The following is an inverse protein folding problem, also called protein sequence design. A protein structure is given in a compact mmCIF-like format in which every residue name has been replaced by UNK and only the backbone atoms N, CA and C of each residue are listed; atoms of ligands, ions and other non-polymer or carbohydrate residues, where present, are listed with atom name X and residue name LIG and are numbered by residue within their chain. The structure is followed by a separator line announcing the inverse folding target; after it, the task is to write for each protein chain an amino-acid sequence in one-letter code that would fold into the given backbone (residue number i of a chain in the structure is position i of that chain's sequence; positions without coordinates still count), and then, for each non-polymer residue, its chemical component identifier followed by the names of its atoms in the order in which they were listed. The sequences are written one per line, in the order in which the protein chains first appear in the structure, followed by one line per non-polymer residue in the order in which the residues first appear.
data_IF_176906024343
#
_entry.id   IF_176906024343
#
_cell.length_a   1.000
_cell.length_b   1.000
_cell.length_c   1.000
_cell.angle_alpha   90.00
_cell.angle_beta   90.00
_cell.angle_gamma   90.00
#
_symmetry.space_group_name_H-M   'P 1'
#
loop_
_entity.id
_entity.type
_entity.pdbx_description
1 polymer ?
#
# COMPACT_ATOMS: atom_id res chain seq x y z
N UNK A 1 25.37 22.55 -29.09
CA UNK A 1 25.73 21.63 -28.00
C UNK A 1 24.79 22.72 -26.43
N UNK A 2 23.54 22.21 -26.77
CA UNK A 2 23.26 22.77 -25.10
C UNK A 2 22.77 21.66 -24.30
N UNK A 3 23.01 21.39 -23.33
CA UNK A 3 22.73 20.07 -22.26
C UNK A 3 21.32 20.13 -22.10
N UNK A 4 20.46 19.35 -22.84
CA UNK A 4 18.73 19.40 -21.94
C UNK A 4 18.87 18.62 -20.59
N UNK A 5 18.84 19.02 -20.17
CA UNK A 5 18.52 19.06 -18.69
C UNK A 5 17.04 18.68 -18.57
N UNK A 6 16.43 16.99 -19.18
CA UNK A 6 15.56 16.19 -18.86
C UNK A 6 15.39 15.91 -17.21
N UNK A 7 14.76 17.01 -16.32
CA UNK A 7 14.64 16.72 -14.82
C UNK A 7 13.06 15.83 -15.53
N UNK A 8 13.68 14.55 -15.58
CA UNK A 8 11.82 13.32 -15.92
C UNK A 8 12.43 13.17 -14.52
N UNK A 9 10.33 13.75 -14.42
CA UNK A 9 10.25 12.90 -13.09
C UNK A 9 9.91 11.58 -12.70
N UNK A 10 11.22 10.56 -13.53
CA UNK A 10 10.91 9.28 -13.23
C UNK A 10 10.45 8.77 -11.76
N UNK A 11 9.01 8.05 -12.43
CA UNK A 11 8.59 6.87 -11.38
C UNK A 11 9.34 6.62 -10.40
N UNK A 12 8.73 7.27 -9.11
CA UNK A 12 9.33 6.07 -7.58
C UNK A 12 8.37 4.76 -8.21
N UNK A 13 8.86 3.41 -8.59
CA UNK A 13 8.24 2.55 -8.41
C UNK A 13 7.72 2.52 -6.90
N UNK A 14 5.89 3.08 -6.57
CA UNK A 14 5.56 2.79 -5.34
C UNK A 14 6.04 1.20 -4.73
N UNK A 15 7.19 0.79 -4.40
CA UNK A 15 7.49 -0.41 -3.24
C UNK A 15 6.38 -0.13 -2.20
N UNK A 16 5.77 -0.63 -1.95
CA UNK A 16 4.57 -0.23 -0.78
C UNK A 16 5.23 -0.33 0.59
N UNK A 17 6.41 -0.32 0.24
CA UNK A 17 7.34 -0.07 1.95
C UNK A 17 8.00 1.28 2.21
N UNK A 18 7.51 2.39 1.63
CA UNK A 18 7.76 3.51 1.98
C UNK A 18 6.82 4.73 1.67
N UNK A 19 5.31 3.91 2.80
CA UNK A 19 5.21 5.26 3.46
C UNK A 19 6.05 6.10 3.73
N UNK A 20 5.88 7.59 4.02
CA UNK A 20 7.04 8.21 5.14
C UNK A 20 6.11 7.94 6.03
N UNK A 21 6.53 7.02 7.03
CA UNK A 21 6.26 7.57 8.82
C UNK A 21 5.73 8.96 8.36
N UNK A 22 4.54 8.76 8.95
CA UNK A 22 4.10 10.16 9.24
C UNK A 22 4.18 10.88 10.85
N UNK A 23 5.92 11.18 10.73
CA UNK A 23 6.91 11.81 11.65
C UNK A 23 6.16 12.97 12.39
N UNK A 24 4.93 12.65 13.07
CA UNK A 24 4.01 13.86 14.03
C UNK A 24 2.82 13.19 14.61
N UNK A 25 2.57 12.16 14.67
CA UNK A 25 1.43 11.14 15.74
C UNK A 25 2.18 11.24 16.90
N UNK A 26 1.99 11.86 17.72
CA UNK A 26 2.04 11.82 19.03
C UNK A 26 1.69 10.09 19.18
N UNK A 27 3.00 9.63 19.28
CA UNK A 27 2.19 8.43 20.15
C UNK A 27 1.25 8.35 20.95
N UNK A 28 0.10 7.77 21.29
CA UNK A 28 -1.09 8.09 21.38
C UNK A 28 0.15 7.06 23.35
N UNK A 29 0.42 7.76 23.87
CA UNK A 29 1.05 6.95 25.37
C UNK A 29 0.25 7.08 26.25
N UNK A 30 -1.39 7.03 26.02
CA UNK A 30 -2.10 6.52 26.84
C UNK A 30 -2.30 4.78 26.19
N UNK A 31 -2.75 4.82 25.17
CA UNK A 31 -2.92 3.54 24.35
C UNK A 31 -1.71 2.87 24.52
N UNK A 32 -0.38 3.02 24.70
CA UNK A 32 1.09 2.87 24.65
C UNK A 32 1.37 2.10 26.18
N UNK A 33 0.88 2.98 27.23
CA UNK A 33 1.02 2.19 28.29
C UNK A 33 0.12 1.28 28.94
N UNK A 34 -1.36 1.29 28.39
CA UNK A 34 -2.46 0.37 28.17
C UNK A 34 -2.03 -1.11 27.54
N UNK A 35 -1.53 -1.30 26.36
CA UNK A 35 -0.95 -1.96 25.95
C UNK A 35 0.06 -2.70 26.34
N UNK A 36 1.16 -2.04 27.02
CA UNK A 36 2.04 -2.74 27.63
C UNK A 36 1.36 -3.23 28.88
N UNK A 37 0.68 -3.15 29.62
CA UNK A 37 -0.12 -3.33 31.09
C UNK A 37 -0.39 -4.99 30.52
N UNK A 38 -1.11 -4.98 29.41
CA UNK A 38 -1.52 -6.12 28.93
C UNK A 38 -0.58 -7.49 28.59
N UNK A 39 0.32 -6.86 27.92
CA UNK A 39 1.82 -7.54 27.90
C UNK A 39 2.20 -8.15 29.11
N UNK A 40 2.30 -7.28 30.38
CA UNK A 40 2.76 -7.93 31.32
C UNK A 40 1.70 -8.91 32.01
N UNK A 41 0.65 -8.88 31.68
CA UNK A 41 -0.82 -9.33 32.00
C UNK A 41 -0.32 -11.20 31.81
N UNK A 42 -0.11 -11.07 30.21
CA UNK A 42 -0.19 -12.39 29.03
C UNK A 42 1.10 -12.55 29.93
N UNK A 43 2.28 -12.31 30.28
CA UNK A 43 3.23 -12.81 30.66
C UNK A 43 3.21 -12.86 31.50
N UNK A 44 2.61 -13.34 32.74
CA UNK A 44 2.27 -13.87 34.06
C UNK A 44 1.46 -15.09 33.81
N UNK A 45 0.50 -15.09 32.54
CA UNK A 45 -0.50 -15.98 32.36
C UNK A 45 0.50 -17.10 31.51
N UNK A 46 1.16 -16.60 30.80
CA UNK A 46 2.16 -17.75 30.24
C UNK A 46 3.48 -18.44 31.60
N UNK A 47 3.60 -17.67 32.23
CA UNK A 47 4.20 -18.27 33.39
C UNK A 47 3.63 -19.21 34.19
N UNK A 48 2.29 -18.84 34.50
CA UNK A 48 1.67 -19.70 35.59
C UNK A 48 1.11 -21.20 34.19
N UNK A 49 0.71 -21.24 33.01
CA UNK A 49 0.51 -22.03 31.81
C UNK A 49 1.29 -21.96 31.01
N UNK A 50 2.58 -22.29 30.50
CA UNK A 50 3.26 -22.30 29.18
C UNK A 50 2.79 -23.28 28.12
N UNK A 51 1.63 -23.75 28.45
CA UNK A 51 1.69 -24.89 26.94
C UNK A 51 -0.16 -24.28 26.48
N UNK A 52 -0.81 -23.39 27.00
CA UNK A 52 -1.63 -22.49 26.44
C UNK A 52 -1.21 -21.20 25.65
N UNK A 53 -1.79 -21.81 24.06
CA UNK A 53 -1.27 -21.10 23.11
C UNK A 53 -1.76 -20.13 23.11
N UNK A 54 -2.81 -19.79 23.46
CA UNK A 54 -3.85 -18.22 23.40
C UNK A 54 -2.95 -17.12 23.89
N UNK A 55 -1.88 -17.29 25.21
CA UNK A 55 -1.15 -16.32 25.46
C UNK A 55 -0.02 -15.88 25.36
N UNK A 56 0.57 -16.82 24.08
CA UNK A 56 1.58 -16.44 23.37
C UNK A 56 1.01 -15.38 22.30
N UNK A 57 -0.08 -16.25 21.87
CA UNK A 57 -0.68 -15.80 20.52
C UNK A 57 -1.21 -14.19 20.39
N UNK A 58 -1.97 -13.58 22.23
CA UNK A 58 -2.09 -12.68 21.89
C UNK A 58 -1.54 -11.37 22.24
N UNK A 59 -0.13 -11.93 23.19
CA UNK A 59 0.82 -11.19 23.74
C UNK A 59 1.28 -10.92 22.38
N UNK A 60 1.99 -11.98 21.41
CA UNK A 60 2.42 -11.54 20.19
C UNK A 60 1.51 -10.34 19.07
N UNK A 61 0.41 -10.32 18.94
CA UNK A 61 -0.60 -9.29 18.74
C UNK A 61 -0.91 -8.42 19.18
N UNK A 62 -0.52 -7.93 20.65
CA UNK A 62 -0.27 -6.77 21.44
C UNK A 62 1.32 -5.91 21.12
N UNK A 63 2.05 -6.55 21.23
CA UNK A 63 3.81 -6.42 20.52
C UNK A 63 3.60 -6.19 18.87
N UNK A 64 2.97 -6.82 18.41
CA UNK A 64 2.47 -6.28 16.72
C UNK A 64 1.88 -4.74 17.09
N UNK A 65 0.75 -4.58 17.84
CA UNK A 65 0.28 -2.94 18.45
C UNK A 65 1.32 -2.21 18.75
N UNK A 66 2.49 -2.63 19.56
CA UNK A 66 3.50 -1.13 19.20
C UNK A 66 4.77 -1.54 18.52
N UNK A 67 4.32 -1.97 17.57
CA UNK A 67 6.05 -2.18 16.50
C UNK A 67 7.06 -3.22 16.82
N UNK A 68 6.81 -3.97 18.14
CA UNK A 68 7.43 -5.13 18.55
C UNK A 68 7.59 -5.99 17.63
N UNK A 69 7.81 -6.07 16.22
CA UNK A 69 7.53 -7.25 15.65
C UNK A 69 8.45 -8.33 16.24
N UNK A 70 10.12 -8.19 16.83
CA UNK A 70 10.76 -9.24 16.67
C UNK A 70 10.48 -9.88 18.08
N UNK A 71 9.51 -9.54 19.22
CA UNK A 71 8.89 -10.20 19.98
C UNK A 71 7.71 -10.63 19.62
N UNK A 72 6.78 -10.13 19.23
CA UNK A 72 5.74 -10.46 18.13
C UNK A 72 6.36 -12.20 17.39
N UNK A 73 7.12 -12.11 16.71
CA UNK A 73 7.37 -13.34 15.96
C UNK A 73 8.17 -14.33 16.71
N UNK A 74 8.66 -14.19 18.25
CA UNK A 74 9.28 -14.77 19.54
C UNK A 74 7.79 -15.70 19.87
N UNK A 75 7.12 -15.11 20.09
CA UNK A 75 5.88 -15.61 20.66
C UNK A 75 4.71 -16.32 19.44
N UNK A 76 5.05 -15.72 18.09
CA UNK A 76 4.32 -16.22 17.08
C UNK A 76 4.67 -17.90 17.09
N UNK A 77 6.32 -18.01 17.15
CA UNK A 77 6.84 -19.40 16.68
C UNK A 77 6.73 -20.03 17.71
N UNK A 78 6.40 -19.51 18.80
CA UNK A 78 6.39 -20.76 19.80
C UNK A 78 4.55 -21.10 19.81
N UNK A 79 3.70 -20.43 19.86
CA UNK A 79 2.13 -20.59 19.29
C UNK A 79 2.15 -21.78 18.18
N UNK A 80 2.92 -21.03 17.26
CA UNK A 80 2.84 -22.76 15.84
C UNK A 80 3.15 -23.54 16.25
N UNK A 81 4.39 -24.33 17.21
CA UNK A 81 5.12 -25.00 17.86
C UNK A 81 4.04 -25.62 18.58
N UNK A 82 3.04 -25.26 19.63
CA UNK A 82 1.91 -25.42 20.47
C UNK A 82 0.44 -26.22 19.49
N UNK A 83 0.41 -25.20 18.79
CA UNK A 83 -0.65 -25.50 17.82
C UNK A 83 -0.61 -25.36 16.58
N UNK A 84 0.12 -26.06 15.77
CA UNK A 84 0.69 -25.90 14.04
C UNK A 84 -1.21 -25.73 13.35
N UNK A 85 -1.78 -26.45 13.86
CA UNK A 85 -3.12 -26.31 12.81
C UNK A 85 -4.05 -24.85 12.81
N UNK A 86 -3.72 -23.62 13.40
CA UNK A 86 -4.40 -22.45 13.32
C UNK A 86 -3.93 -22.08 12.33
N UNK A 87 -4.54 -21.72 11.47
CA UNK A 87 -4.07 -20.77 10.00
C UNK A 87 -4.32 -19.63 11.00
N UNK A 88 -4.92 -18.51 11.84
CA UNK A 88 -4.81 -17.63 12.12
C UNK A 88 -2.81 -17.02 12.98
N UNK A 89 -2.78 -18.39 13.57
CA UNK A 89 -1.59 -17.76 13.84
C UNK A 89 -0.34 -17.89 12.64
N UNK A 90 -0.83 -18.32 11.18
CA UNK A 90 0.40 -18.43 10.79
C UNK A 90 0.04 -17.27 9.73
N UNK A 91 -0.72 -16.93 9.48
CA UNK A 91 -1.51 -15.55 9.20
C UNK A 91 -0.41 -14.41 9.55
N UNK A 92 -0.66 -14.29 11.14
CA UNK A 92 -0.24 -13.24 11.51
C UNK A 92 1.16 -13.29 12.01
N UNK A 93 1.74 -13.88 11.57
CA UNK A 93 3.48 -14.41 11.51
C UNK A 93 3.71 -14.28 10.67
N UNK A 94 2.94 -14.21 9.08
CA UNK A 94 3.15 -13.73 8.30
C UNK A 94 2.96 -12.16 7.99
N UNK A 95 1.81 -11.79 8.12
CA UNK A 95 1.87 -10.54 8.44
C UNK A 95 2.96 -9.72 9.01
N UNK A 96 3.97 -10.42 10.60
CA UNK A 96 4.63 -9.35 11.05
C UNK A 96 5.99 -9.91 10.21
N UNK A 97 6.17 -10.75 9.63
CA UNK A 97 7.50 -10.78 8.21
C UNK A 97 7.41 -9.92 7.42
N UNK A 98 5.88 -9.96 7.13
CA UNK A 98 6.21 -8.59 6.32
C UNK A 98 6.59 -7.38 6.14
N UNK A 99 6.02 -6.95 7.41
CA UNK A 99 6.29 -5.08 8.45
C UNK A 99 7.89 -5.63 8.55
N UNK A 100 8.63 -6.49 8.60
CA UNK A 100 10.06 -6.67 8.56
C UNK A 100 10.73 -6.73 7.30
N UNK A 101 10.24 -6.88 6.40
CA UNK A 101 10.56 -6.82 4.57
C UNK A 101 11.01 -8.75 4.69
N UNK A 102 10.24 -9.57 5.13
CA UNK A 102 10.78 -10.55 5.03
C UNK A 102 9.92 -11.63 4.29
N UNK A 103 9.99 -11.01 2.58
CA UNK A 103 8.64 -11.21 2.50
C UNK A 103 8.47 -12.77 1.67
N UNK A 104 9.60 -13.61 1.79
CA UNK A 104 9.88 -14.89 1.45
C UNK A 104 9.19 -15.65 2.71
N UNK A 105 9.26 -15.51 4.11
CA UNK A 105 8.95 -15.92 5.05
C UNK A 105 7.53 -15.96 5.11
N UNK A 106 7.15 -14.58 4.65
CA UNK A 106 5.26 -14.04 4.55
C UNK A 106 4.64 -15.33 3.85
N UNK A 107 5.40 -15.10 2.61
CA UNK A 107 4.71 -16.00 1.41
C UNK A 107 4.64 -17.04 2.21
N UNK A 108 5.46 -17.92 3.18
CA UNK A 108 5.79 -19.73 3.16
C UNK A 108 4.24 -19.63 4.49
N UNK A 109 4.82 -18.56 5.35
CA UNK A 109 3.16 -18.43 6.43
C UNK A 109 1.86 -18.38 6.04
N UNK A 110 1.67 -17.35 4.41
CA UNK A 110 0.15 -17.09 3.88
C UNK A 110 0.11 -18.64 3.60
N UNK A 111 1.07 -19.03 2.52
CA UNK A 111 1.05 -20.67 2.10
C UNK A 111 0.42 -21.63 3.17
N UNK A 112 0.92 -21.62 4.47
CA UNK A 112 0.59 -22.33 5.30
C UNK A 112 -0.87 -22.20 5.79
N UNK A 113 -1.35 -21.12 6.08
CA UNK A 113 -2.75 -20.09 6.55
C UNK A 113 -4.03 -20.57 5.63
N UNK A 114 -3.33 -20.50 4.13
CA UNK A 114 -4.39 -21.36 3.33
C UNK A 114 -4.21 -22.12 3.03
N UNK A 115 -3.76 -23.45 2.87
CA UNK A 115 -3.64 -24.29 3.16
C UNK A 115 -4.15 -24.94 4.48
N UNK A 116 -4.70 -24.48 5.72
CA UNK A 116 -5.46 -24.72 6.66
C UNK A 116 -6.35 -24.27 6.86
N UNK A 117 -6.57 -22.64 5.81
CA UNK A 117 -8.15 -22.22 5.48
C UNK A 117 -8.07 -21.87 4.13
N UNK A 118 -9.02 -22.67 3.31
CA UNK A 118 -8.27 -22.25 1.79
C UNK A 118 -9.71 -21.00 1.72
N UNK A 119 -10.49 -21.02 2.36
CA UNK A 119 -11.71 -19.56 2.14
C UNK A 119 -11.31 -18.33 2.71
N UNK A 120 -10.03 -18.06 3.55
CA UNK A 120 -9.84 -17.16 3.69
C UNK A 120 -8.98 -15.90 3.01
N UNK A 121 -10.19 -15.09 2.44
CA UNK A 121 -9.51 -14.00 1.43
C UNK A 121 -8.75 -13.43 1.86
N UNK A 122 -8.41 -12.98 3.23
CA UNK A 122 -7.00 -11.90 3.60
C UNK A 122 -5.79 -12.39 3.37
N UNK A 123 -5.87 -13.74 3.60
CA UNK A 123 -4.78 -14.66 3.24
C UNK A 123 -4.77 -14.59 1.84
N UNK A 124 -5.32 -14.39 0.36
CA UNK A 124 -5.00 -14.34 -0.51
C UNK A 124 -4.38 -12.58 -1.25
N UNK A 125 -5.11 -11.87 -0.40
CA UNK A 125 -4.55 -10.67 -0.62
C UNK A 125 -3.57 -10.38 0.07
N UNK A 126 -2.77 -10.46 1.30
CA UNK A 126 -1.34 -10.11 1.78
C UNK A 126 -0.38 -10.92 1.08
N UNK A 127 -0.70 -12.60 0.47
CA UNK A 127 0.06 -13.35 -0.28
C UNK A 127 0.09 -12.58 -1.88
N UNK A 128 -0.76 -11.97 -2.57
CA UNK A 128 -0.70 -11.55 -3.65
C UNK A 128 -0.12 -10.20 -3.35
N UNK A 129 0.06 -9.92 -2.30
CA UNK A 129 0.69 -8.52 -2.11
C UNK A 129 2.01 -8.68 -2.46
N UNK A 130 2.85 -9.49 -1.87
CA UNK A 130 4.11 -10.22 -1.58
C UNK A 130 4.71 -10.69 -2.85
N UNK A 131 3.78 -11.39 -3.52
CA UNK A 131 4.03 -11.33 -5.34
C UNK A 131 4.30 -10.56 -5.65
N UNK A 132 3.45 -9.38 -5.48
CA UNK A 132 3.42 -8.28 -6.54
C UNK A 132 5.08 -7.02 -6.30
N UNK A 133 5.25 -7.18 -4.81
CA UNK A 133 6.30 -6.51 -4.37
C UNK A 133 7.89 -7.34 -4.72
N UNK A 134 7.59 -8.94 -5.22
CA UNK A 134 8.59 -10.03 -5.40
C UNK A 134 7.91 -9.41 -6.85
N UNK A 135 7.84 -9.30 -7.57
CA UNK A 135 7.38 -8.91 -9.05
C UNK A 135 7.13 -10.02 -9.74
N UNK A 136 6.96 -11.14 -8.69
CA UNK A 136 5.82 -12.36 -9.30
C UNK A 136 4.68 -11.62 -9.89
N UNK A 137 4.02 -11.22 -10.86
CA UNK A 137 2.65 -10.74 -10.96
C UNK A 137 2.00 -11.60 -11.80
N UNK A 138 2.17 -12.90 -11.89
CA UNK A 138 1.03 -13.84 -12.33
C UNK A 138 0.89 -14.85 -11.19
N UNK A 139 1.31 -14.88 -10.24
CA UNK A 139 1.22 -14.71 -8.88
C UNK A 139 0.07 -14.33 -8.21
N UNK A 140 0.63 -12.72 -8.34
CA UNK A 140 -0.19 -12.22 -7.53
C UNK A 140 -1.75 -11.94 -8.12
N UNK A 141 -1.93 -12.17 -9.59
CA UNK A 141 -3.03 -11.74 -10.48
C UNK A 141 -4.02 -13.07 -9.86
N UNK A 142 -3.13 -14.44 -9.62
CA UNK A 142 -4.18 -15.29 -9.33
C UNK A 142 -4.30 -15.34 -8.05
N UNK A 143 -3.68 -14.71 -6.88
CA UNK A 143 -4.10 -14.84 -5.56
C UNK A 143 -5.00 -13.39 -5.42
N UNK A 144 -5.04 -12.15 -6.34
CA UNK A 144 -6.19 -11.46 -6.43
C UNK A 144 -7.59 -11.54 -6.80
N UNK A 145 -7.20 -12.90 -7.74
CA UNK A 145 -8.29 -13.21 -8.56
C UNK A 145 -9.34 -14.07 -7.68
N UNK A 146 -8.69 -15.12 -6.85
CA UNK A 146 -8.83 -15.81 -6.11
C UNK A 146 -9.88 -15.25 -4.71
N UNK A 147 -9.13 -13.63 -4.17
CA UNK A 147 -9.90 -12.95 -2.99
C UNK A 147 -11.23 -12.45 -3.65
N UNK A 148 -11.46 -11.89 -4.96
CA UNK A 148 -12.45 -11.53 -5.64
C UNK A 148 -13.57 -12.72 -6.15
N UNK A 149 -13.00 -13.82 -6.08
CA UNK A 149 -14.25 -15.18 -6.79
C UNK A 149 -14.64 -15.44 -4.84
N UNK A 150 -13.87 -14.96 -3.92
CA UNK A 150 -14.67 -14.81 -2.29
C UNK A 150 -15.41 -13.67 -2.27
N UNK A 151 -14.69 -12.62 -2.76
CA UNK A 151 -15.50 -11.43 -2.46
C UNK A 151 -15.48 -10.52 -3.36
N UNK A 152 -16.51 -10.43 -4.76
CA UNK A 152 -16.64 -9.44 -5.74
C UNK A 152 -16.22 -8.66 -6.12
N UNK A 153 -16.58 -7.80 -4.64
CA UNK A 153 -17.05 -5.74 -4.94
C UNK A 153 -15.76 -5.28 -4.12
N UNK A 154 -14.64 -6.42 -3.83
CA UNK A 154 -13.73 -5.91 -2.75
C UNK A 154 -12.71 -4.91 -3.75
N UNK A 155 -12.86 -3.42 -2.58
CA UNK A 155 -11.93 -2.41 -3.31
C UNK A 155 -10.25 -2.86 -3.48
N UNK A 156 -9.77 -3.22 -2.82
CA UNK A 156 -8.37 -3.27 -2.41
C UNK A 156 -7.94 -4.53 -3.46
N UNK A 157 -8.31 -5.53 -3.73
CA UNK A 157 -8.03 -6.77 -4.69
C UNK A 157 -7.94 -6.01 -5.61
N UNK A 158 -9.21 -5.71 -6.15
CA UNK A 158 -9.40 -4.55 -7.52
C UNK A 158 -8.16 -3.75 -7.88
N UNK A 159 -7.87 -2.49 -7.03
CA UNK A 159 -6.97 -2.13 -6.97
C UNK A 159 -5.48 -2.63 -7.35
N UNK A 160 -5.70 -3.34 -6.29
CA UNK A 160 -4.32 -4.17 -6.75
C UNK A 160 -4.01 -5.05 -8.01
N UNK A 161 -4.98 -5.66 -8.35
CA UNK A 161 -5.50 -6.62 -9.50
C UNK A 161 -4.88 -5.43 -10.69
N UNK A 162 -5.51 -4.27 -10.84
CA UNK A 162 -5.22 -3.07 -11.79
C UNK A 162 -3.34 -2.88 -12.33
N UNK A 163 -3.24 -2.85 -11.23
CA UNK A 163 -1.67 -2.35 -10.68
C UNK A 163 -1.16 -3.72 -10.98
N UNK A 164 -1.42 -4.83 -11.09
CA UNK A 164 -0.39 -6.34 -11.63
C UNK A 164 -0.57 -5.73 -13.13
N UNK A 165 -1.66 -5.90 -13.80
CA UNK A 165 -2.21 -5.47 -14.70
C UNK A 165 -1.42 -4.75 -15.66
N UNK A 166 -1.40 -3.06 -15.22
CA UNK A 166 -0.31 -1.89 -15.63
C UNK A 166 0.97 -2.36 -15.84
N UNK A 167 1.81 -3.06 -14.62
CA UNK A 167 3.24 -3.42 -14.41
C UNK A 167 3.42 -4.52 -15.35
N UNK A 168 2.44 -4.87 -16.05
CA UNK A 168 2.71 -6.25 -17.27
C UNK A 168 2.57 -5.34 -18.82
N UNK A 169 2.01 -4.14 -18.59
CA UNK A 169 1.89 -3.02 -19.59
C UNK A 169 0.11 -3.21 -20.60
N UNK A 170 -0.76 -4.18 -19.67
CA UNK A 170 -1.96 -4.76 -19.79
C UNK A 170 -2.96 -3.66 -19.59
N UNK A 171 -2.69 -2.00 -20.21
CA UNK A 171 -3.56 -1.41 -19.79
C UNK A 171 -5.07 -1.31 -19.87
N UNK A 172 -5.39 -1.57 -20.82
CA UNK A 172 -6.85 -1.88 -20.68
C UNK A 172 -7.31 -2.62 -20.06
N UNK A 173 -7.32 -4.17 -19.49
CA UNK A 173 -7.55 -4.64 -18.15
C UNK A 173 -7.09 -4.09 -16.92
N UNK A 174 -5.74 -3.03 -16.46
CA UNK A 174 -5.97 -1.98 -15.75
C UNK A 174 -6.81 -1.35 -15.79
N UNK A 175 -7.14 -0.56 -16.32
CA UNK A 175 -8.66 0.43 -16.78
C UNK A 175 -9.73 -0.33 -16.12
N UNK A 176 -9.90 -1.83 -16.88
CA UNK A 176 -11.25 -1.92 -16.33
C UNK A 176 -11.32 -2.54 -14.97
N UNK A 177 -10.09 -3.09 -14.33
CA UNK A 177 -10.26 -3.29 -13.09
C UNK A 177 -10.20 -1.61 -12.00
N UNK A 178 -9.36 -0.69 -12.04
CA UNK A 178 -9.57 0.38 -11.41
C UNK A 178 -10.88 1.16 -11.45
N UNK A 179 -11.42 0.97 -13.04
CA UNK A 179 -12.63 1.43 -12.62
C UNK A 179 -13.93 0.33 -11.64
N UNK A 180 -13.51 -0.96 -11.99
CA UNK A 180 -14.90 -1.58 -10.71
C UNK A 180 -13.85 -1.49 -9.28
N UNK A 181 -13.03 -0.97 -9.07
CA UNK A 181 -12.71 -0.42 -8.07
C UNK A 181 -13.29 0.87 -7.39
N UNK A 182 -13.27 1.53 -8.57
CA UNK A 182 -14.26 3.34 -7.92
C UNK A 182 -15.66 2.70 -8.05
N UNK A 183 -15.89 2.06 -8.54
CA UNK A 183 -17.71 1.59 -9.18
C UNK A 183 -17.66 1.09 -7.29
N UNK A 184 -16.92 -0.11 -7.23
CA UNK A 184 -17.27 -0.70 -5.68
C UNK A 184 -16.50 0.80 -4.63
N UNK A 185 -16.02 1.22 -4.60
CA UNK A 185 -15.90 2.88 -3.55
C UNK A 185 -15.66 4.24 -4.58
N UNK A 186 -16.45 4.94 -4.53
CA UNK A 186 -16.57 5.84 -5.55
C UNK A 186 -15.28 6.91 -4.67
N UNK A 187 -15.27 6.83 -3.25
CA UNK A 187 -13.72 7.63 -2.91
C UNK A 187 -12.55 7.26 -2.82
N UNK A 188 -12.18 6.67 -3.16
CA UNK A 188 -10.96 5.86 -3.41
C UNK A 188 -9.98 6.35 -4.23
N UNK A 189 -9.38 7.68 -3.90
CA UNK A 189 -8.75 8.13 -4.71
C UNK A 189 -7.43 7.64 -5.17
N UNK A 190 -6.78 6.73 -4.59
CA UNK A 190 -5.96 5.30 -5.13
C UNK A 190 -6.18 4.87 -6.42
N UNK A 191 -7.21 4.54 -6.17
CA UNK A 191 -8.07 4.13 -7.88
C UNK A 191 -8.17 5.14 -8.60
N UNK A 192 -8.23 6.34 -8.59
CA UNK A 192 -8.16 7.42 -9.56
C UNK A 192 -6.76 7.69 -9.80
N UNK A 193 -5.96 7.83 -9.13
CA UNK A 193 -4.35 8.01 -9.33
C UNK A 193 -3.90 7.27 -10.23
N UNK A 194 -4.22 5.62 -9.94
CA UNK A 194 -3.93 4.78 -10.98
C UNK A 194 -4.15 4.84 -12.20
N UNK A 195 -5.67 4.99 -12.30
CA UNK A 195 -6.44 4.90 -13.65
C UNK A 195 -5.85 6.08 -14.31
N UNK A 196 -5.34 7.38 -13.67
CA UNK A 196 -4.61 8.30 -14.36
C UNK A 196 -3.16 8.00 -15.16
N UNK A 197 -2.30 7.49 -14.36
CA UNK A 197 -1.42 6.87 -14.80
C UNK A 197 -1.63 5.81 -15.72
N UNK A 198 -2.39 5.23 -16.21
CA UNK A 198 -2.87 4.17 -17.10
C UNK A 198 -3.23 4.88 -18.27
N UNK A 199 -4.01 6.12 -18.52
CA UNK A 199 -4.47 6.67 -19.28
C UNK A 199 -2.84 7.58 -19.76
N UNK A 200 -2.51 8.09 -18.72
CA UNK A 200 -1.01 9.00 -19.15
C UNK A 200 -0.03 8.14 -19.66
N UNK A 201 0.21 6.75 -19.76
CA UNK A 201 0.72 5.95 -20.19
C UNK A 201 0.15 5.28 -21.59
N UNK A 202 -0.93 5.63 -21.74
CA UNK A 202 -1.30 5.25 -23.31
C UNK A 202 -1.40 6.78 -24.03
N UNK A 203 -1.04 7.77 -23.69
CA UNK A 203 -0.80 9.33 -23.68
C UNK A 203 -2.36 9.91 -24.11
N UNK A 204 -3.65 9.41 -23.33
CA UNK A 204 -4.72 9.53 -23.35
C UNK A 204 -4.42 11.05 -22.45
N UNK A 205 -4.30 12.04 -22.69
CA UNK A 205 -3.53 13.25 -21.41
C UNK A 205 -4.81 13.59 -20.92
N UNK A 206 -5.74 13.82 -21.82
CA UNK A 206 -7.23 14.20 -21.22
C UNK A 206 -7.66 13.66 -20.10
N UNK A 207 -7.65 12.33 -20.18
CA UNK A 207 -8.68 11.09 -19.51
C UNK A 207 -7.86 11.22 -18.01
N UNK A 208 -6.39 11.08 -18.20
CA UNK A 208 -5.12 11.22 -17.23
C UNK A 208 -5.82 12.52 -16.26
N UNK A 209 -6.17 13.12 -17.20
CA UNK A 209 -5.90 14.86 -16.60
C UNK A 209 -7.22 15.11 -15.53
N UNK A 210 -7.78 14.28 -16.16
CA UNK A 210 -9.84 14.55 -15.28
C UNK A 210 -9.63 12.96 -14.25
N UNK A 211 -8.97 11.76 -14.12
CA UNK A 211 -8.54 11.01 -13.68
C UNK A 211 -8.07 11.64 -12.09
N UNK A 212 -7.00 12.30 -12.29
CA UNK A 212 -5.92 12.88 -11.77
C UNK A 212 -6.58 14.76 -10.68
N UNK A 213 -7.77 15.09 -11.46
CA UNK A 213 -8.43 15.77 -10.92
C UNK A 213 -9.32 15.13 -9.92
N UNK A 214 -10.41 14.19 -10.22
CA UNK A 214 -10.98 13.26 -9.15
C UNK A 214 -10.15 13.11 -8.01
N UNK A 215 -9.09 12.06 -8.32
CA UNK A 215 -8.40 12.22 -6.78
C UNK A 215 -7.78 13.40 -5.97
N UNK A 216 -7.49 14.54 -6.93
CA UNK A 216 -7.36 15.85 -5.81
C UNK A 216 -8.48 16.31 -5.34
N UNK A 217 -9.85 16.43 -6.01
CA UNK A 217 -11.22 16.68 -5.31
C UNK A 217 -11.23 15.58 -3.96
N UNK A 218 -10.94 14.63 -4.18
CA UNK A 218 -10.93 13.35 -2.51
C UNK A 218 -9.91 13.82 -1.71
N UNK A 219 -9.10 14.13 -2.21
CA UNK A 219 -7.93 14.00 -1.38
C UNK A 219 -7.00 15.49 -1.67
N UNK A 220 -7.19 16.84 -1.42
CA UNK A 220 -7.00 17.68 -1.50
C UNK A 220 -5.24 18.17 -1.83
N UNK A 221 -4.85 17.19 -0.26
CA UNK A 221 -2.94 17.47 0.09
C UNK A 221 -2.42 16.17 -0.36
N UNK A 222 -3.04 15.60 -1.59
CA UNK A 222 -2.59 14.60 -2.33
C UNK A 222 -1.50 15.10 -3.27
N UNK A 223 -0.56 15.28 -2.79
CA UNK A 223 0.80 15.55 -3.56
C UNK A 223 1.21 14.78 -4.83
N UNK A 224 1.34 13.80 -4.80
CA UNK A 224 1.29 12.62 -5.99
C UNK A 224 0.59 12.98 -6.83
N UNK A 225 -0.88 12.96 -6.80
CA UNK A 225 -1.79 13.48 -8.02
C UNK A 225 -1.90 14.97 -8.55
N UNK A 226 -1.32 15.94 -7.94
CA UNK A 226 -1.53 17.21 -8.39
C UNK A 226 -0.13 17.15 -9.42
N UNK A 227 1.07 16.46 -8.64
CA UNK A 227 2.18 16.42 -9.62
C UNK A 227 2.09 15.65 -11.00
N UNK A 228 1.19 14.63 -11.04
CA UNK A 228 1.06 13.86 -12.50
C UNK A 228 0.18 14.81 -13.09
N UNK A 229 -1.25 15.47 -12.39
CA UNK A 229 -1.97 16.18 -13.30
C UNK A 229 -0.82 17.17 -13.96
N UNK A 230 -0.18 17.77 -13.54
CA UNK A 230 0.85 18.80 -13.63
C UNK A 230 1.87 17.88 -15.24
N UNK A 231 2.19 17.31 -14.75
CA UNK A 231 3.09 16.20 -15.72
C UNK A 231 2.06 16.06 -16.82
N UNK A 232 0.55 15.27 -16.66
CA UNK A 232 -0.02 15.25 -17.93
C UNK A 232 -0.26 16.48 -18.59
N UNK A 233 -0.74 17.85 -18.21
CA UNK A 233 -0.67 18.95 -18.65
C UNK A 233 0.04 19.17 -19.49
N UNK A 234 1.79 19.14 -19.23
CA UNK A 234 2.87 19.58 -19.69
C UNK A 234 3.30 18.96 -20.78
N UNK A 235 2.71 17.31 -20.91
CA UNK A 235 2.79 16.35 -22.38
C UNK A 235 1.69 16.81 -22.85
N UNK A 236 0.83 17.23 -22.79
CA UNK A 236 0.07 17.72 -23.58
C UNK A 236 -0.38 19.16 -24.45
N UNK A 237 0.58 19.81 -23.63
CA UNK A 237 1.49 21.06 -24.22
C UNK A 237 1.02 22.18 -23.49
N UNK A 238 0.17 22.07 -22.52
CA UNK A 238 -0.97 23.06 -21.47
C UNK A 238 0.20 23.68 -20.46
N UNK A 239 1.54 24.05 -20.76
CA UNK A 239 2.31 25.10 -20.27
C UNK A 239 1.62 25.58 -18.92
N UNK A 240 0.43 26.15 -19.18
CA UNK A 240 0.20 27.56 -18.63
C UNK A 240 -0.52 26.67 -17.32
N UNK A 241 -1.34 25.19 -17.65
CA UNK A 241 -1.88 24.42 -16.67
C UNK A 241 -1.05 23.75 -15.69
N UNK A 242 0.19 23.59 -16.59
CA UNK A 242 1.28 22.53 -15.29
C UNK A 242 1.66 23.92 -14.21
N UNK A 243 2.04 24.91 -14.56
CA UNK A 243 2.28 25.72 -13.78
C UNK A 243 1.50 26.45 -12.70
N UNK A 244 -0.07 26.30 -13.22
CA UNK A 244 -1.29 26.24 -11.82
C UNK A 244 -0.89 25.82 -10.81
N UNK A 245 -0.63 24.01 -11.40
CA UNK A 245 -0.41 22.73 -10.44
C UNK A 245 0.43 22.93 -9.24
N UNK A 246 1.82 22.98 -10.35
CA UNK A 246 2.84 23.12 -9.37
C UNK A 246 2.68 24.30 -8.56
N UNK A 247 2.61 25.94 -8.50
CA UNK A 247 1.76 26.72 -7.67
C UNK A 247 0.95 26.17 -6.84
N UNK A 248 -0.30 25.39 -7.22
CA UNK A 248 -0.96 24.77 -6.17
C UNK A 248 -0.09 23.94 -5.29
N UNK A 249 0.52 23.11 -5.96
CA UNK A 249 1.28 21.64 -4.81
C UNK A 249 2.05 22.81 -3.74
N UNK A 250 2.86 24.03 -4.48
CA UNK A 250 3.37 24.54 -3.38
C UNK A 250 2.51 24.98 -2.54
N UNK A 251 1.64 25.67 -2.70
CA UNK A 251 0.46 26.55 -1.88
C UNK A 251 0.11 25.55 -0.49
N UNK A 252 0.09 24.32 -1.29
CA UNK A 252 -0.57 23.00 -0.22
C UNK A 252 0.37 22.53 0.46
N UNK A 253 1.84 23.02 0.58
CA UNK A 253 3.00 22.50 1.61
C UNK A 253 4.13 21.32 0.61
N UNK A 254 3.51 21.10 -0.87
CA UNK A 254 4.74 20.09 -1.48
C UNK A 254 6.22 20.81 -1.70
N UNK A 255 6.96 19.73 -0.98
CA UNK A 255 8.59 20.74 -0.67
C UNK A 255 9.01 20.44 -2.39
N UNK A 256 8.48 19.54 -2.80
CA UNK A 256 9.02 19.20 -4.30
C UNK A 256 8.48 20.56 -5.62
N UNK A 257 7.42 21.22 -5.29
CA UNK A 257 6.94 22.18 -6.03
C UNK A 257 7.31 23.34 -5.65
N UNK A 258 7.74 23.87 -4.25
CA UNK A 258 8.38 24.54 -3.63
C UNK A 258 9.53 24.87 -3.94
N UNK A 259 10.42 24.03 -4.11
CA UNK A 259 11.88 23.69 -4.43
C UNK A 259 11.90 24.08 -6.31
N UNK A 260 10.71 23.01 -7.27
CA UNK A 260 10.30 23.69 -8.60
C UNK A 260 10.74 25.11 -8.94
N UNK A 261 9.93 25.74 -8.16
CA UNK A 261 9.52 27.40 -8.22
C UNK A 261 10.63 28.13 -8.00
N UNK A 262 11.54 27.64 -6.82
CA UNK A 262 12.83 28.36 -6.88
C UNK A 262 13.89 28.76 -7.41
N UNK A 263 14.19 27.13 -8.58
CA UNK A 263 15.26 26.65 -9.37
C UNK A 263 14.69 27.17 -10.83
N UNK A 264 13.56 26.85 -11.17
CA UNK A 264 13.03 26.66 -12.49
C UNK A 264 12.03 28.00 -12.58
N UNK A 265 12.49 28.96 -13.37
CA UNK A 265 11.72 30.11 -13.60
C UNK A 265 10.48 30.14 -14.98
N UNK A 266 10.26 28.98 -15.54
CA UNK A 266 9.35 28.57 -16.61
C UNK A 266 7.85 28.57 -16.13
N UNK A 267 7.49 28.81 -14.76
CA UNK A 267 6.61 28.82 -14.36
C UNK A 267 5.85 30.37 -13.91
N UNK A 268 7.35 31.25 -13.39
CA UNK A 268 7.19 33.03 -13.34
C UNK A 268 6.64 32.89 -11.39
N UNK A 269 7.22 33.75 -10.76
CA UNK A 269 6.48 34.24 -9.65
C UNK A 269 5.71 35.29 -10.18
#
# INVERSE_FOLDING_TARGET
MKTLYIILYLIPILTFSQIPEITGTAIDTSNYVFVRSKIRMQSIFIKNDSTNVKYYYNRALLYKEIHDYKSALKDFNKSVKLYPTEFTIYYYRGATYDRLGEYDKAILDFNKALELNPNFEWGYVDRGMMYFVTKAYAKAEIDFKKALELKPDWTLPLTNLGKVYFEQNKFDEAITHFKAAINSDSKNYLAYQNLGFTYFSQKEYDLAIESYSKAINLFPKYYNAIRSRADAKKEKGDVNGFCEDVKLGAKLGDAKAILYLKTDNDCGL
#
